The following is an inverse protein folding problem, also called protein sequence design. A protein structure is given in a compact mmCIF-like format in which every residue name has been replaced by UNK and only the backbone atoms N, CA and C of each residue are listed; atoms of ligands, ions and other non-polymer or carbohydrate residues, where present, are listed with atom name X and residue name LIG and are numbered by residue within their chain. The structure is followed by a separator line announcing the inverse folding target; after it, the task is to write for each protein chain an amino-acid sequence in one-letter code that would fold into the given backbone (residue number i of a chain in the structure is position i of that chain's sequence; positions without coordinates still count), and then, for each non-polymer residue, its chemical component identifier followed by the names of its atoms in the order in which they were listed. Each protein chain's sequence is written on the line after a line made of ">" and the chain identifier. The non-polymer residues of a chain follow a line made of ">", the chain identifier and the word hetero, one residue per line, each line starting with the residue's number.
data_IF_670976616690
#
_entry.id   IF_670976616690
#
_cell.length_a   1.000
_cell.length_b   1.000
_cell.length_c   1.000
_cell.angle_alpha   90.00
_cell.angle_beta   90.00
_cell.angle_gamma   90.00
#
_symmetry.space_group_name_H-M   'P 1'
#
loop_
_entity.id
_entity.type
_entity.pdbx_description
1 polymer ?
#
# COMPACT_ATOMS: atom_id res chain seq x y z
N UNK A 1 17.18 -23.59 5.76
CA UNK A 1 17.56 -22.34 6.66
C UNK A 1 18.53 -21.90 5.27
N UNK A 2 17.98 -20.75 4.66
CA UNK A 2 18.37 -19.74 3.50
C UNK A 2 18.39 -18.53 3.82
N UNK A 3 19.65 -18.14 4.19
CA UNK A 3 19.70 -16.37 4.52
C UNK A 3 19.42 -15.82 2.66
N UNK A 4 18.46 -14.64 2.90
CA UNK A 4 18.36 -14.04 1.61
C UNK A 4 19.03 -12.53 2.32
N UNK A 5 19.85 -12.17 1.65
CA UNK A 5 20.85 -10.97 1.90
C UNK A 5 19.32 -10.04 1.65
N UNK A 6 20.05 -8.79 2.29
CA UNK A 6 19.27 -7.62 2.53
C UNK A 6 20.28 -6.39 2.59
N UNK A 7 20.52 -6.30 1.45
CA UNK A 7 21.52 -5.07 1.27
C UNK A 7 21.20 -4.06 0.55
N UNK A 8 20.03 -3.62 -0.22
CA UNK A 8 19.35 -2.82 -0.23
C UNK A 8 18.29 -1.90 -0.02
N UNK A 9 18.45 -1.55 1.46
CA UNK A 9 17.46 -0.79 2.17
C UNK A 9 18.12 0.72 1.95
N UNK A 10 18.05 1.37 0.97
CA UNK A 10 17.99 2.83 0.80
C UNK A 10 16.92 3.15 0.84
N UNK A 11 16.41 3.87 2.09
CA UNK A 11 15.40 4.65 2.90
C UNK A 11 14.15 4.84 2.41
N UNK A 12 13.48 4.69 1.94
CA UNK A 12 12.08 5.08 1.68
C UNK A 12 11.40 6.83 1.85
N UNK A 13 12.41 7.43 1.95
CA UNK A 13 12.14 8.94 1.67
C UNK A 13 10.85 9.14 0.85
N UNK A 14 10.09 10.49 1.59
CA UNK A 14 8.88 10.98 1.13
C UNK A 14 8.07 10.12 0.19
N UNK A 15 7.11 9.45 0.96
CA UNK A 15 5.70 8.96 0.36
C UNK A 15 5.12 8.87 1.56
N UNK A 16 3.55 9.95 1.37
CA UNK A 16 2.58 9.63 2.35
C UNK A 16 2.06 8.56 2.51
N UNK A 17 1.72 8.14 3.64
CA UNK A 17 1.66 6.77 4.51
C UNK A 17 0.23 6.23 5.12
N UNK A 18 -0.31 5.41 5.11
CA UNK A 18 -1.43 4.76 5.96
C UNK A 18 -1.04 3.51 6.67
N UNK A 19 -1.60 3.07 7.46
CA UNK A 19 -1.15 1.83 8.31
C UNK A 19 -2.48 1.44 8.99
N UNK A 20 -2.52 -0.24 8.74
CA UNK A 20 -3.51 -0.92 9.17
C UNK A 20 -3.16 -2.13 9.85
N UNK A 21 -3.91 -2.40 11.24
CA UNK A 21 -2.71 -3.92 11.69
C UNK A 21 -4.06 -4.90 11.29
N UNK A 22 -3.64 -5.84 11.04
CA UNK A 22 -4.99 -7.18 11.07
C UNK A 22 -4.58 -7.52 11.76
N UNK A 23 -5.56 -8.30 12.96
CA UNK A 23 -5.59 -9.41 13.53
C UNK A 23 -5.48 -10.98 13.14
N UNK A 24 -4.43 -11.59 13.07
CA UNK A 24 -4.93 -13.03 12.37
C UNK A 24 -5.68 -14.61 13.50
N UNK A 25 -6.87 -14.63 13.09
CA UNK A 25 -6.76 -16.04 14.10
C UNK A 25 -6.26 -17.38 13.24
N UNK A 26 -6.09 -18.37 14.29
CA UNK A 26 -5.32 -19.45 13.89
C UNK A 26 -6.16 -20.33 12.90
N UNK A 27 -5.31 -20.52 12.26
CA UNK A 27 -5.65 -21.52 10.82
C UNK A 27 -4.65 -22.51 10.95
N UNK A 28 -5.50 -23.74 11.10
CA UNK A 28 -4.73 -25.21 11.46
C UNK A 28 -3.60 -25.41 12.19
N UNK A 29 -3.34 -24.87 13.07
CA UNK A 29 -2.52 -25.03 14.81
C UNK A 29 -1.69 -24.04 14.16
N UNK A 30 -1.47 -23.20 12.80
CA UNK A 30 -0.48 -22.35 13.11
C UNK A 30 -0.64 -20.84 13.43
N UNK A 31 -0.05 -19.94 14.68
CA UNK A 31 0.05 -19.06 14.91
C UNK A 31 -0.08 -17.65 13.69
N UNK A 32 -1.26 -17.09 13.24
CA UNK A 32 -1.03 -15.89 12.61
C UNK A 32 0.00 -15.34 13.52
N UNK A 33 0.85 -14.71 13.07
CA UNK A 33 1.76 -13.85 13.49
C UNK A 33 1.15 -12.44 13.00
N UNK A 34 0.40 -11.67 13.37
CA UNK A 34 -0.10 -10.34 12.92
C UNK A 34 1.17 -9.47 12.10
N UNK A 35 0.55 -9.07 11.58
CA UNK A 35 1.28 -8.22 10.16
C UNK A 35 0.79 -6.39 9.96
N UNK A 36 1.63 -5.52 9.60
CA UNK A 36 0.98 -4.34 9.16
C UNK A 36 1.31 -4.48 7.82
N UNK A 37 -0.08 -3.70 7.32
CA UNK A 37 -0.19 -3.58 5.80
C UNK A 37 0.30 -2.09 5.65
N UNK A 38 0.98 -1.76 4.63
CA UNK A 38 1.01 -0.28 3.95
C UNK A 38 0.21 -0.06 2.72
N UNK A 39 -0.89 0.39 2.15
CA UNK A 39 -0.77 1.08 1.11
C UNK A 39 0.05 2.12 0.72
N UNK A 40 0.25 2.00 -0.03
CA UNK A 40 1.48 3.08 -1.30
C UNK A 40 1.27 3.14 -2.51
N UNK A 41 1.90 4.22 -2.84
CA UNK A 41 2.34 4.69 -4.54
C UNK A 41 3.59 4.39 -5.00
N UNK A 42 3.91 4.51 -6.05
CA UNK A 42 5.46 4.40 -6.72
C UNK A 42 5.45 5.85 -7.34
N UNK A 43 6.31 6.51 -7.23
CA UNK A 43 6.41 7.62 -8.59
C UNK A 43 7.66 7.44 -8.93
N UNK A 44 8.49 7.53 -10.26
CA UNK A 44 9.56 7.63 -10.85
C UNK A 44 10.63 8.88 -10.12
N UNK A 45 11.73 8.34 -10.34
CA UNK A 45 12.66 9.31 -9.79
C UNK A 45 12.59 10.67 -9.63
N UNK A 46 12.02 10.94 -10.79
CA UNK A 46 11.81 12.66 -10.71
C UNK A 46 10.30 13.11 -10.95
N UNK A 47 9.47 12.24 -10.19
CA UNK A 47 7.90 12.42 -10.10
C UNK A 47 7.12 12.70 -11.36
N UNK A 48 7.68 12.57 -12.71
CA UNK A 48 7.05 12.98 -13.82
C UNK A 48 6.70 11.82 -14.75
N UNK A 49 6.62 10.63 -14.11
CA UNK A 49 6.32 8.94 -14.18
C UNK A 49 4.28 9.17 -14.21
N UNK A 50 3.90 9.21 -15.11
CA UNK A 50 2.55 9.10 -14.78
C UNK A 50 1.95 7.15 -14.31
N UNK A 51 2.71 6.42 -13.63
CA UNK A 51 2.94 5.29 -13.16
C UNK A 51 2.65 5.05 -11.57
N UNK A 52 2.21 6.56 -10.94
CA UNK A 52 1.14 6.40 -9.41
C UNK A 52 -0.08 5.58 -9.38
N UNK A 53 0.15 4.14 -9.06
CA UNK A 53 -0.97 3.44 -8.88
C UNK A 53 -0.76 2.95 -7.37
N UNK A 54 -2.08 1.73 -7.22
CA UNK A 54 -2.09 1.24 -5.45
C UNK A 54 -0.82 0.09 -5.72
N UNK A 55 0.28 -0.13 -4.76
CA UNK A 55 0.68 -1.43 -3.99
C UNK A 55 0.54 -1.21 -3.06
N UNK A 56 1.02 -2.48 -2.57
CA UNK A 56 0.86 -3.19 -1.23
C UNK A 56 2.20 -3.58 -0.74
N UNK A 57 2.66 -3.22 0.99
CA UNK A 57 3.90 -3.90 1.34
C UNK A 57 3.42 -4.51 2.78
N UNK A 58 3.99 -4.99 3.32
CA UNK A 58 3.70 -5.57 5.26
C UNK A 58 4.72 -6.00 5.73
N UNK A 59 4.89 -5.88 7.07
CA UNK A 59 5.44 -5.62 7.81
C UNK A 59 5.38 -6.44 9.22
N UNK A 60 6.34 -7.19 9.69
CA UNK A 60 5.63 -8.15 10.96
C UNK A 60 6.39 -6.93 12.22
N UNK A 61 7.28 -6.37 12.13
CA UNK A 61 7.74 -5.46 12.61
C UNK A 61 7.47 -3.69 12.59
N UNK A 62 6.84 -3.25 11.78
CA UNK A 62 6.48 -1.91 11.60
C UNK A 62 7.87 -0.89 10.53
N UNK A 63 9.05 -1.72 10.52
CA UNK A 63 10.39 -1.08 10.28
C UNK A 63 10.89 -1.56 9.31
N UNK A 64 10.74 -3.05 8.86
CA UNK A 64 11.25 -3.72 7.32
C UNK A 64 9.84 -4.24 6.88
N UNK A 65 10.07 -3.05 5.74
CA UNK A 65 8.74 -3.71 5.05
C UNK A 65 8.99 -4.44 3.57
N UNK A 66 8.21 -5.59 3.38
CA UNK A 66 8.91 -6.58 1.90
C UNK A 66 7.43 -6.21 1.21
N UNK A 67 7.66 -5.85 -0.43
CA UNK A 67 6.52 -5.55 -1.22
C UNK A 67 5.71 -6.90 -1.52
N UNK A 68 4.39 -6.71 -1.72
CA UNK A 68 3.30 -7.98 -1.96
C UNK A 68 3.32 -7.68 -3.65
N UNK A 69 2.72 -8.71 -4.17
CA UNK A 69 2.73 -8.94 -5.63
C UNK A 69 3.53 -8.35 -6.83
N UNK A 70 5.44 -9.00 -6.17
CA UNK A 70 6.31 -8.51 -6.94
C UNK A 70 6.26 -7.18 -7.19
N UNK A 71 5.86 -6.33 -5.64
CA UNK A 71 6.04 -4.82 -6.10
C UNK A 71 4.93 -3.96 -7.50
N UNK A 72 4.64 -4.90 -8.37
CA UNK A 72 3.49 -4.37 -9.35
C UNK A 72 2.34 -4.07 -8.91
N UNK A 73 1.53 -3.04 -9.45
CA UNK A 73 0.31 -2.63 -8.69
C UNK A 73 -0.80 -3.15 -9.34
N UNK A 74 -1.35 -3.64 -7.89
CA UNK A 74 -2.38 -3.74 -7.63
C UNK A 74 -3.77 -3.28 -8.20
N UNK A 75 -3.80 -1.98 -8.71
CA UNK A 75 -5.19 -1.69 -8.88
C UNK A 75 -4.34 0.33 -9.51
N UNK A 76 -6.05 0.20 -10.15
CA UNK A 76 -5.63 1.62 -11.03
C UNK A 76 -7.30 2.82 -10.29
N UNK A 77 -6.99 4.27 -10.55
CA UNK A 77 -8.64 4.82 -10.68
C UNK A 77 -8.61 4.77 -12.07
N UNK A 78 -10.13 4.30 -12.56
CA UNK A 78 -10.55 5.45 -13.68
C UNK A 78 -10.60 6.76 -13.92
N UNK A 79 -10.87 7.30 -12.49
CA UNK A 79 -10.94 8.90 -12.73
C UNK A 79 -9.71 9.94 -12.71
N UNK A 80 -9.73 10.94 -13.37
CA UNK A 80 -8.52 11.66 -13.38
C UNK A 80 -7.59 11.32 -14.42
N UNK A 81 -6.45 11.33 -14.57
CA UNK A 81 -5.19 10.84 -15.34
C UNK A 81 -5.00 9.31 -14.74
N UNK A 82 -5.73 8.78 -14.43
CA UNK A 82 -5.39 7.70 -13.97
C UNK A 82 -4.45 6.92 -12.82
N UNK A 83 -4.41 8.05 -12.44
CA UNK A 83 -3.42 8.60 -10.80
C UNK A 83 -4.29 8.54 -9.90
N UNK A 84 -3.54 7.57 -8.86
CA UNK A 84 -3.85 7.87 -7.75
C UNK A 84 -2.76 7.65 -6.04
N UNK A 85 -2.79 8.54 -5.81
CA UNK A 85 -1.74 9.08 -4.51
C UNK A 85 -2.01 9.33 -3.42
N UNK A 86 -1.35 8.75 -2.12
CA UNK A 86 -1.80 8.91 -0.96
C UNK A 86 -2.93 8.04 -0.39
N UNK A 87 -2.97 6.97 -1.00
CA UNK A 87 -3.91 5.78 -0.01
C UNK A 87 -3.79 5.36 1.17
N UNK A 88 -5.33 5.88 2.09
CA UNK A 88 -5.65 5.51 3.36
C UNK A 88 -6.79 4.56 3.19
N UNK A 89 -6.98 2.92 3.78
CA UNK A 89 -7.53 2.03 3.69
C UNK A 89 -7.76 2.06 5.25
N UNK A 90 -9.09 1.42 5.40
CA UNK A 90 -9.59 1.32 6.66
C UNK A 90 -10.85 0.56 6.42
N UNK A 91 -10.95 -0.16 7.23
CA UNK A 91 -12.31 -1.27 7.75
C UNK A 91 -13.49 -0.67 8.29
N UNK A 92 -14.52 -0.23 7.30
CA UNK A 92 -15.55 0.19 7.82
C UNK A 92 -16.83 -1.02 8.94
N UNK A 93 -17.50 0.19 9.22
CA UNK A 93 -18.55 -0.67 10.29
C UNK A 93 -19.46 -1.08 9.28
N UNK A 94 -19.84 -1.61 8.00
CA UNK A 94 -19.98 -1.90 6.79
C UNK A 94 -19.62 -3.48 6.40
N UNK A 95 -18.30 -3.85 7.12
CA UNK A 95 -17.34 -4.60 7.09
C UNK A 95 -16.57 -5.08 5.53
N UNK A 96 -16.64 -3.95 5.36
CA UNK A 96 -15.90 -3.45 3.71
C UNK A 96 -14.75 -2.86 3.95
N UNK A 97 -13.39 -2.74 3.38
CA UNK A 97 -12.34 -2.05 3.08
C UNK A 97 -11.79 -0.83 2.32
N UNK A 98 -12.83 0.39 2.77
CA UNK A 98 -12.80 1.43 2.10
C UNK A 98 -11.52 2.39 2.12
N UNK A 99 -11.11 2.48 0.79
CA UNK A 99 -9.99 3.46 0.30
C UNK A 99 -10.69 4.64 -0.03
N UNK A 100 -9.38 5.96 0.45
CA UNK A 100 -9.61 6.97 -0.25
C UNK A 100 -8.55 7.40 -0.39
N UNK A 101 -8.47 8.26 -1.83
CA UNK A 101 -7.09 8.66 -2.04
C UNK A 101 -6.35 9.88 -2.49
N UNK A 102 -5.80 10.52 -2.89
CA UNK A 102 -5.20 12.16 -4.06
C UNK A 102 -5.47 11.41 -5.01
N UNK A 103 -6.15 11.95 -6.08
CA UNK A 103 -6.09 12.17 -7.75
C UNK A 103 -5.23 13.03 -8.48
N UNK A 104 -4.67 12.94 -9.38
CA UNK A 104 -4.18 13.79 -10.19
C UNK A 104 -5.19 14.17 -11.56
N UNK A 105 -6.63 15.56 -10.81
CA UNK A 105 -7.42 16.37 -12.36
C UNK A 105 -6.87 17.27 -12.63
N UNK A 106 -7.91 17.53 -13.24
CA UNK A 106 -8.01 19.27 -13.54
C UNK A 106 -9.21 18.92 -12.86
N UNK A 107 -9.34 19.39 -11.70
CA UNK A 107 -10.80 19.71 -11.13
C UNK A 107 -10.58 18.48 -9.24
N UNK A 108 -11.65 18.22 -9.20
CA UNK A 108 -11.95 17.38 -7.53
C UNK A 108 -10.55 16.38 -7.21
N UNK A 109 -10.10 17.05 -5.94
CA UNK A 109 -8.78 15.56 -5.30
C UNK A 109 -8.75 14.65 -5.21
N UNK A 110 -10.20 14.50 -4.70
CA UNK A 110 -10.24 13.19 -3.67
C UNK A 110 -10.94 11.97 -4.32
N UNK A 111 -10.23 10.34 -4.46
CA UNK A 111 -11.12 9.42 -4.68
C UNK A 111 -11.54 8.16 -3.76
N UNK A 112 -12.43 7.59 -4.08
CA UNK A 112 -13.07 6.80 -3.27
C UNK A 112 -13.31 5.26 -3.66
N UNK A 113 -13.13 4.10 -3.21
CA UNK A 113 -13.16 3.03 -3.22
C UNK A 113 -14.04 2.03 -2.05
N UNK A 114 -14.59 1.01 -2.44
CA UNK A 114 -15.02 -0.26 -1.43
C UNK A 114 -14.93 -1.25 -2.08
#
# INVERSE_FOLDING_TARGET
>A
MADYDNTNNEGFGNLGRSFSYIEGELYDGYRITAAYLIAYFRSGPMQTNKNERLHYAYSRDGLHWYELNQNHAVWSTSIGEGILRDPFINKGKDGFWHLVFTIRPKGKFLGYAC
#
